data_IF_880401214707
#
_entry.id   IF_880401214707
#
_cell.length_a   1.000
_cell.length_b   1.000
_cell.length_c   1.000
_cell.angle_alpha   90.00
_cell.angle_beta   90.00
_cell.angle_gamma   90.00
#
_symmetry.space_group_name_H-M   'P 1'
#
loop_
_entity.id
_entity.type
_entity.pdbx_description
1 polymer ?
#
# COMPACT_ATOMS: atom_id res chain seq x y z
N UNK A 1 -91.10 16.88 10.16
CA UNK A 1 -90.69 18.18 9.71
C UNK A 1 -89.14 18.04 8.96
N UNK A 2 -89.23 18.57 8.10
CA UNK A 2 -88.10 19.36 7.11
C UNK A 2 -86.86 18.19 6.28
N UNK A 3 -86.73 17.96 5.15
CA UNK A 3 -85.79 17.01 4.17
C UNK A 3 -84.50 17.84 4.23
N UNK A 4 -83.72 17.62 4.10
CA UNK A 4 -82.28 17.93 2.86
C UNK A 4 -81.25 16.60 2.63
N UNK A 5 -81.28 16.33 1.31
CA UNK A 5 -79.98 16.15 0.37
C UNK A 5 -78.88 16.98 1.03
N UNK A 6 -77.79 15.67 0.39
CA UNK A 6 -76.47 16.54 -0.32
C UNK A 6 -74.97 16.37 0.65
N UNK A 7 -73.98 15.87 0.32
CA UNK A 7 -73.35 15.38 -1.56
C UNK A 7 -72.24 14.52 -1.04
N UNK A 8 -71.60 13.89 -2.03
CA UNK A 8 -70.87 13.08 -2.01
C UNK A 8 -69.61 14.02 -2.37
N UNK A 9 -68.08 14.57 -1.76
CA UNK A 9 -67.42 15.12 -2.24
C UNK A 9 -65.79 14.79 -1.83
N UNK A 10 -65.05 13.98 -2.53
CA UNK A 10 -63.61 13.94 -2.44
C UNK A 10 -63.26 14.32 -1.38
N UNK A 11 -62.37 13.01 -1.12
CA UNK A 11 -61.24 12.86 -0.04
C UNK A 11 -60.02 13.67 -0.92
N UNK A 12 -59.13 15.01 -0.35
CA UNK A 12 -58.53 15.81 -0.97
C UNK A 12 -57.88 15.16 0.12
N UNK A 13 -56.70 13.59 0.05
CA UNK A 13 -55.10 13.69 0.91
C UNK A 13 -54.55 14.41 0.31
N UNK A 14 -54.46 15.56 0.68
CA UNK A 14 -53.17 16.14 0.64
C UNK A 14 -51.95 15.52 1.47
N UNK A 15 -50.96 14.98 0.68
CA UNK A 15 -49.52 14.20 1.43
C UNK A 15 -49.10 15.36 0.87
N UNK A 16 -48.75 15.71 2.10
CA UNK A 16 -47.61 16.80 2.91
C UNK A 16 -46.45 15.38 2.26
N UNK A 17 -45.74 15.72 1.17
CA UNK A 17 -44.31 15.21 1.04
C UNK A 17 -43.45 16.27 1.35
N UNK A 18 -42.71 16.46 2.66
CA UNK A 18 -42.07 17.58 3.51
C UNK A 18 -40.89 16.85 2.61
N UNK A 19 -40.55 17.09 1.12
CA UNK A 19 -38.89 17.04 0.72
C UNK A 19 -38.16 17.60 1.73
N UNK A 20 -37.48 17.04 2.54
CA UNK A 20 -35.96 17.32 3.09
C UNK A 20 -35.44 18.20 2.05
N UNK A 21 -35.62 19.50 1.94
CA UNK A 21 -34.88 20.38 1.39
C UNK A 21 -33.17 20.16 1.24
N UNK A 22 -32.59 19.37 0.77
CA UNK A 22 -30.93 19.38 0.71
C UNK A 22 -30.96 20.34 0.03
N UNK A 23 -30.17 21.94 0.80
CA UNK A 23 -30.28 23.00 -0.02
C UNK A 23 -29.99 22.84 -1.09
N UNK A 24 -28.71 22.60 -1.70
CA UNK A 24 -27.97 22.18 -2.56
C UNK A 24 -26.45 21.45 -2.76
N UNK A 25 -26.17 20.54 -3.64
CA UNK A 25 -24.87 20.08 -3.59
C UNK A 25 -24.28 20.86 -3.80
N UNK A 26 -23.39 21.05 -3.02
CA UNK A 26 -21.88 22.61 -3.54
C UNK A 26 -20.94 21.32 -2.83
N UNK A 27 -19.70 22.12 -3.80
CA UNK A 27 -18.40 21.30 -3.45
C UNK A 27 -17.83 21.67 -2.01
N UNK A 28 -17.76 20.44 -1.33
CA UNK A 28 -17.00 20.53 -0.19
C UNK A 28 -15.73 21.61 -0.10
N UNK A 29 -15.33 22.23 0.87
CA UNK A 29 -14.04 23.14 0.98
C UNK A 29 -13.10 22.27 1.61
N UNK A 30 -13.31 21.02 1.65
CA UNK A 30 -12.36 20.68 1.98
C UNK A 30 -12.82 18.98 1.47
N UNK A 31 -12.50 18.52 -0.17
CA UNK A 31 -13.01 17.46 -0.35
C UNK A 31 -12.53 16.59 0.16
N UNK A 32 -13.56 15.47 0.37
CA UNK A 32 -12.95 13.71 0.57
C UNK A 32 -11.65 13.33 -0.44
N UNK A 33 -11.00 12.37 -0.02
CA UNK A 33 -10.27 11.58 -0.77
C UNK A 33 -9.55 10.39 -0.25
N UNK A 34 -8.97 9.20 -0.63
CA UNK A 34 -9.00 7.90 -0.66
C UNK A 34 -7.18 8.06 -0.96
N UNK A 35 -6.37 7.24 -0.23
CA UNK A 35 -5.12 6.87 -0.93
C UNK A 35 -5.09 5.23 -0.47
N UNK A 36 -4.83 4.24 -1.44
CA UNK A 36 -4.47 2.73 -0.91
C UNK A 36 -2.82 2.48 -1.47
N UNK A 37 -2.37 1.92 -0.78
CA UNK A 37 -0.93 0.74 -1.16
C UNK A 37 -0.59 -0.59 -0.67
N UNK A 38 -0.51 -1.57 -1.27
CA UNK A 38 0.37 -2.84 -0.92
C UNK A 38 1.45 -2.37 -0.10
N UNK A 39 1.96 -2.97 0.80
CA UNK A 39 3.22 -2.57 1.73
C UNK A 39 3.38 -4.06 2.35
N UNK A 40 4.52 -4.85 1.35
CA UNK A 40 4.35 -6.29 2.03
C UNK A 40 3.33 -6.99 1.13
N UNK A 41 2.75 -7.28 2.14
CA UNK A 41 1.21 -8.58 1.92
C UNK A 41 0.29 -7.58 2.71
N UNK A 42 0.88 -6.55 3.25
CA UNK A 42 -0.66 -5.72 4.23
C UNK A 42 -1.09 -4.36 3.10
N UNK A 43 -2.24 -4.38 2.87
CA UNK A 43 -2.87 -3.31 2.25
C UNK A 43 -3.09 -2.02 3.47
N UNK A 44 -2.71 -1.31 3.31
CA UNK A 44 -2.66 0.46 4.04
C UNK A 44 -3.92 1.19 3.05
N UNK A 45 -4.96 1.58 4.15
CA UNK A 45 -5.60 2.91 2.97
C UNK A 45 -5.89 3.66 4.24
N UNK A 46 -5.58 4.92 3.60
CA UNK A 46 -5.60 6.28 4.06
C UNK A 46 -7.23 7.06 3.36
N UNK A 47 -8.11 7.52 4.57
CA UNK A 47 -8.90 8.23 4.24
C UNK A 47 -9.21 9.25 5.01
N UNK A 48 -9.24 10.60 4.06
CA UNK A 48 -9.01 12.16 4.74
C UNK A 48 -9.95 13.03 3.64
N UNK A 49 -10.26 14.19 4.37
CA UNK A 49 -10.39 15.59 3.55
C UNK A 49 -9.50 16.10 2.74
N UNK A 50 -9.39 17.23 2.71
CA UNK A 50 -7.91 17.80 1.75
C UNK A 50 -8.22 19.01 1.96
N UNK A 51 -7.70 20.12 2.89
CA UNK A 51 -7.87 21.39 2.98
C UNK A 51 -6.65 22.11 1.59
N UNK A 52 -7.63 23.41 1.27
CA UNK A 52 -6.30 23.95 1.06
C UNK A 52 -6.05 25.50 1.55
N UNK A 53 -4.82 25.74 1.07
CA UNK A 53 -4.24 27.02 1.95
C UNK A 53 -5.16 28.12 1.65
N UNK A 54 -5.68 28.57 0.44
CA UNK A 54 -6.32 29.53 -0.17
C UNK A 54 -5.93 31.20 0.23
N UNK A 55 -4.31 31.03 0.10
CA UNK A 55 -3.44 32.59 0.45
C UNK A 55 -3.16 32.79 1.71
N UNK A 56 -3.89 31.71 2.93
CA UNK A 56 -3.53 31.55 4.07
C UNK A 56 -1.79 30.48 4.43
N UNK A 57 -1.03 31.19 5.46
CA UNK A 57 -0.27 30.52 5.95
C UNK A 57 -1.11 29.50 6.89
N UNK A 58 -0.24 27.87 6.92
CA UNK A 58 -0.89 26.83 7.52
C UNK A 58 -0.54 26.41 8.73
N UNK A 59 0.66 26.38 9.36
CA UNK A 59 1.04 25.35 10.50
C UNK A 59 1.47 26.99 11.53
N UNK A 60 1.38 27.05 12.47
CA UNK A 60 0.87 28.04 13.75
C UNK A 60 0.12 28.99 13.18
N UNK A 61 -0.70 29.57 11.97
CA UNK A 61 -1.85 29.88 12.12
C UNK A 61 -3.19 29.01 11.97
N UNK A 62 -3.41 28.21 10.64
CA UNK A 62 -5.28 27.46 10.48
C UNK A 62 -4.60 26.25 11.36
N UNK A 63 -3.21 25.58 11.56
CA UNK A 63 -3.10 24.58 12.30
C UNK A 63 -2.06 24.86 13.20
N UNK A 64 -2.38 24.98 14.85
CA UNK A 64 -1.61 24.99 16.13
C UNK A 64 -0.80 24.83 16.06
N UNK A 65 0.88 24.74 16.37
CA UNK A 65 1.61 24.22 16.13
C UNK A 65 1.27 23.76 18.33
N UNK A 66 2.62 22.47 18.72
CA UNK A 66 2.20 21.92 20.06
C UNK A 66 1.11 21.27 20.04
N UNK A 67 0.15 21.72 19.04
CA UNK A 67 -1.33 20.85 19.44
C UNK A 67 -1.94 20.08 18.76
N UNK A 68 -2.75 18.86 19.17
CA UNK A 68 -2.99 17.75 18.11
C UNK A 68 -4.03 18.20 17.38
N UNK A 69 -3.61 17.57 16.13
CA UNK A 69 -4.35 18.21 14.96
C UNK A 69 -4.86 16.71 13.84
N UNK A 70 -5.94 16.84 13.86
CA UNK A 70 -6.41 15.50 13.15
C UNK A 70 -6.24 15.03 11.71
N UNK A 71 -5.28 15.45 11.19
CA UNK A 71 -4.33 15.53 10.41
C UNK A 71 -5.13 15.81 8.97
N UNK A 72 -6.15 16.75 8.67
CA UNK A 72 -7.08 16.74 7.37
C UNK A 72 -7.97 17.97 8.37
N UNK A 73 -9.06 17.70 7.30
CA UNK A 73 -10.37 18.78 7.41
C UNK A 73 -11.65 17.53 8.40
N UNK A 74 -12.92 18.19 8.77
CA UNK A 74 -13.66 17.57 9.00
C UNK A 74 -13.69 16.52 9.97
N UNK A 75 -13.64 15.65 9.62
CA UNK A 75 -13.59 13.94 10.79
C UNK A 75 -12.48 13.87 10.57
N UNK A 76 -11.56 13.03 11.98
CA UNK A 76 -10.38 12.57 11.88
C UNK A 76 -9.69 11.94 10.81
N UNK A 77 -8.75 12.28 9.92
CA UNK A 77 -7.98 11.22 8.71
C UNK A 77 -8.26 9.84 9.60
N UNK A 78 -8.52 8.76 8.79
CA UNK A 78 -8.65 7.35 9.30
C UNK A 78 -7.55 6.47 8.47
N UNK A 79 -6.76 5.80 8.92
CA UNK A 79 -6.10 5.15 8.42
C UNK A 79 -6.35 3.52 8.94
N UNK A 80 -6.16 2.71 7.87
CA UNK A 80 -6.27 1.09 8.05
C UNK A 80 -5.51 0.27 7.52
N UNK A 81 -5.40 -1.28 8.39
CA UNK A 81 -4.46 -2.38 7.62
C UNK A 81 -5.50 -3.39 7.86
N UNK A 82 -4.95 -4.33 6.62
CA UNK A 82 -5.28 -5.58 6.71
C UNK A 82 -4.61 -6.51 7.51
N UNK A 83 -3.19 -5.95 7.66
CA UNK A 83 -2.55 -7.34 8.37
C UNK A 83 -1.28 -6.15 9.36
N UNK A 84 -0.88 -6.87 9.89
CA UNK A 84 0.06 -6.07 10.88
C UNK A 84 1.02 -5.21 10.27
N UNK A 85 1.32 -4.23 10.44
CA UNK A 85 2.32 -2.84 10.20
C UNK A 85 3.04 -2.37 11.11
N UNK A 86 4.57 -2.36 10.89
CA UNK A 86 5.56 -1.60 11.73
C UNK A 86 5.72 0.14 11.55
N UNK A 87 4.71 1.00 11.79
CA UNK A 87 5.32 2.36 11.46
C UNK A 87 6.22 3.34 12.02
N UNK A 88 7.14 3.73 11.70
CA UNK A 88 8.41 4.47 12.55
C UNK A 88 8.85 3.26 13.28
N UNK A 89 9.34 1.56 12.97
CA UNK A 89 9.61 1.12 14.05
C UNK A 89 8.13 0.76 14.59
N UNK A 90 7.46 0.79 15.26
CA UNK A 90 6.42 0.45 16.20
C UNK A 90 5.47 -0.49 15.44
N UNK A 91 5.09 -1.65 15.63
CA UNK A 91 4.54 -2.64 14.99
C UNK A 91 3.00 -1.83 15.95
N UNK A 92 2.20 -2.35 14.94
CA UNK A 92 0.81 -1.52 15.10
C UNK A 92 -0.22 -3.02 14.14
N UNK A 93 -1.33 -3.61 15.04
CA UNK A 93 -1.86 -4.06 14.36
C UNK A 93 -2.94 -3.91 13.56
N UNK A 94 -3.39 -5.04 12.62
CA UNK A 94 -4.54 -5.18 11.90
C UNK A 94 -5.82 -4.47 12.12
N UNK A 95 -6.40 -3.23 11.80
CA UNK A 95 -7.57 -2.46 12.29
C UNK A 95 -7.37 -1.27 11.81
N UNK A 96 -8.59 -0.49 11.84
CA UNK A 96 -8.89 0.62 11.35
C UNK A 96 -8.62 1.88 12.67
N UNK A 97 -7.77 3.18 12.46
CA UNK A 97 -7.64 4.07 13.46
C UNK A 97 -7.63 4.82 12.92
N UNK A 98 -7.63 6.25 13.57
CA UNK A 98 -7.54 7.18 12.94
C UNK A 98 -5.56 7.89 13.64
N UNK A 99 -5.81 8.60 12.37
CA UNK A 99 -4.44 9.25 12.33
C UNK A 99 -4.15 10.90 12.67
N UNK A 100 -3.51 11.02 13.76
CA UNK A 100 -3.53 12.34 14.58
C UNK A 100 -1.62 12.76 14.24
N UNK A 101 -1.75 14.29 14.51
CA UNK A 101 -0.37 14.65 14.25
C UNK A 101 -0.21 16.04 15.55
N UNK A 102 0.83 16.41 15.90
CA UNK A 102 1.37 17.53 16.55
C UNK A 102 2.24 17.90 16.11
N UNK A 103 2.17 18.92 15.30
CA UNK A 103 3.11 20.07 14.27
C UNK A 103 4.12 20.75 15.20
N UNK A 104 5.10 20.27 15.28
CA UNK A 104 6.13 21.38 16.34
C UNK A 104 6.89 22.01 15.06
N UNK A 105 7.81 22.92 15.53
CA UNK A 105 8.69 23.41 14.52
C UNK A 105 10.26 23.26 14.00
N UNK A 106 10.83 21.99 14.81
CA UNK A 106 11.29 20.58 14.46
C UNK A 106 11.22 19.43 14.15
N UNK A 107 10.08 19.13 15.13
CA UNK A 107 9.68 17.70 15.29
C UNK A 107 8.27 18.04 15.35
N UNK A 108 7.93 16.84 14.45
CA UNK A 108 6.72 16.06 14.34
C UNK A 108 6.18 14.60 15.33
N UNK A 109 5.14 15.25 15.86
CA UNK A 109 4.64 13.72 16.93
C UNK A 109 3.72 13.03 15.52
N UNK A 110 3.38 12.02 15.27
CA UNK A 110 2.63 11.39 14.41
C UNK A 110 1.74 10.21 15.48
N UNK A 111 0.45 9.99 15.15
CA UNK A 111 -0.05 9.16 16.58
C UNK A 111 -1.10 8.40 15.51
N UNK A 112 -1.56 6.96 16.20
CA UNK A 112 -2.31 6.38 15.80
C UNK A 112 -2.79 5.93 16.88
N UNK A 113 -4.26 6.01 16.65
CA UNK A 113 -5.28 6.31 17.59
C UNK A 113 -6.32 5.52 17.42
N UNK A 114 -6.71 4.28 17.90
CA UNK A 114 -7.85 3.72 18.30
C UNK A 114 -9.33 4.57 18.06
N UNK A 115 -9.53 5.62 18.39
CA UNK A 115 -10.69 6.13 18.37
C UNK A 115 -10.87 6.73 17.27
N UNK A 116 -11.96 6.04 16.06
CA UNK A 116 -11.93 6.49 14.77
C UNK A 116 -13.31 7.30 14.93
N UNK A 117 -14.27 7.43 15.65
CA UNK A 117 -15.55 8.25 15.46
C UNK A 117 -15.76 9.76 15.69
N UNK A 118 -14.03 10.49 15.84
CA UNK A 118 -14.14 11.74 16.46
C UNK A 118 -14.58 12.92 15.24
N UNK A 119 -15.53 13.50 15.32
CA UNK A 119 -14.95 14.70 14.46
C UNK A 119 -13.86 16.14 14.50
N UNK A 120 -13.06 15.85 13.91
CA UNK A 120 -11.65 16.96 14.51
C UNK A 120 -11.00 16.53 15.79
N UNK A 121 -10.44 17.42 16.05
CA UNK A 121 -9.33 16.92 17.64
C UNK A 121 -10.28 17.00 19.01
N UNK A 122 -11.11 17.53 18.98
CA UNK A 122 -11.81 17.54 20.23
C UNK A 122 -12.42 16.26 20.73
N UNK A 123 -12.04 15.68 21.71
CA UNK A 123 -12.52 14.63 22.41
C UNK A 123 -11.51 13.37 22.29
N UNK A 124 -9.86 13.92 21.72
CA UNK A 124 -8.55 12.89 21.64
C UNK A 124 -8.46 13.15 23.02
N UNK A 125 -8.44 11.32 23.22
CA UNK A 125 -7.42 10.88 24.52
C UNK A 125 -6.41 9.99 24.51
N UNK A 126 -5.19 10.59 24.76
CA UNK A 126 -3.85 10.10 24.70
C UNK A 126 -4.09 8.53 25.10
N UNK A 127 -4.58 8.20 26.03
CA UNK A 127 -4.83 6.72 26.22
C UNK A 127 -5.76 5.97 25.16
N UNK A 128 -6.30 6.30 24.03
CA UNK A 128 -6.10 5.79 22.96
C UNK A 128 -5.47 5.79 21.78
N UNK A 129 -4.06 5.89 22.14
CA UNK A 129 -3.14 5.89 21.51
C UNK A 129 -2.78 4.64 21.24
N UNK A 130 -2.19 4.16 20.25
CA UNK A 130 -1.66 2.69 20.04
C UNK A 130 -0.29 2.74 19.73
N UNK A 131 0.37 4.18 18.85
CA UNK A 131 1.29 4.38 18.79
C UNK A 131 1.88 5.52 18.75
N UNK A 132 2.77 6.25 19.03
CA UNK A 132 3.31 7.32 19.03
C UNK A 132 4.73 7.63 18.75
N UNK A 133 5.07 8.60 17.68
CA UNK A 133 6.49 8.29 17.43
C UNK A 133 6.91 9.85 16.68
N UNK A 134 8.17 10.64 17.06
CA UNK A 134 8.27 11.45 16.36
C UNK A 134 9.26 11.28 14.98
N UNK A 135 8.79 12.34 14.39
CA UNK A 135 9.46 12.43 13.12
C UNK A 135 9.77 14.22 12.76
N UNK A 136 11.14 13.93 12.22
CA UNK A 136 11.41 15.29 11.25
C UNK A 136 10.95 15.63 10.16
N UNK A 137 9.99 16.95 10.01
CA UNK A 137 9.82 17.10 8.98
C UNK A 137 10.82 17.59 7.88
N UNK A 138 10.56 17.84 6.72
CA UNK A 138 11.41 18.43 5.77
C UNK A 138 10.59 19.63 5.00
N UNK A 139 11.55 20.11 4.38
CA UNK A 139 11.60 21.59 3.85
C UNK A 139 11.02 21.03 2.49
N UNK A 140 10.18 21.67 1.33
CA UNK A 140 9.58 21.06 0.33
C UNK A 140 8.97 22.60 -0.35
N UNK A 141 8.97 22.44 -1.77
CA UNK A 141 8.31 23.65 -2.55
C UNK A 141 6.58 23.21 -2.04
N UNK A 142 6.44 24.32 -2.23
CA UNK A 142 5.07 24.90 -1.72
C UNK A 142 3.39 23.96 -2.39
N UNK A 143 3.30 23.05 -1.43
CA UNK A 143 1.86 22.06 -2.06
C UNK A 143 0.49 23.28 -1.20
N UNK A 144 0.17 23.23 -2.18
CA UNK A 144 -1.44 24.27 -2.20
C UNK A 144 -2.59 23.21 -1.26
N UNK A 145 -2.75 21.93 -1.43
CA UNK A 145 -3.82 21.25 -0.91
C UNK A 145 -3.03 20.17 -0.28
N UNK A 146 -3.74 19.85 1.15
CA UNK A 146 -3.02 19.00 1.69
C UNK A 146 -3.30 17.58 1.16
N UNK A 147 -2.06 16.89 0.88
CA UNK A 147 -1.92 15.45 0.53
C UNK A 147 -1.15 14.63 1.14
N UNK A 148 -1.85 13.43 0.91
CA UNK A 148 -1.23 12.19 1.72
C UNK A 148 -0.69 10.83 0.51
N UNK A 149 0.17 10.79 0.30
CA UNK A 149 0.36 9.63 -0.37
C UNK A 149 1.56 8.80 -0.36
N UNK A 150 2.03 7.88 -1.32
CA UNK A 150 2.53 6.81 -0.78
C UNK A 150 4.37 7.28 -1.86
N UNK A 151 5.21 6.93 -1.20
CA UNK A 151 6.59 7.04 -1.83
C UNK A 151 7.28 5.73 -1.05
N UNK A 152 8.82 5.81 -2.54
CA UNK A 152 10.16 4.78 -1.53
C UNK A 152 9.56 3.68 -2.07
N UNK A 153 8.62 2.80 -2.34
CA UNK A 153 8.05 1.73 -2.62
C UNK A 153 9.14 0.32 -2.48
N UNK A 154 9.11 -0.46 -1.22
CA UNK A 154 10.09 -1.57 -1.24
C UNK A 154 9.27 -2.61 -1.16
N UNK A 155 9.82 -3.97 -1.22
CA UNK A 155 9.17 -5.31 -1.49
C UNK A 155 8.28 -5.44 -0.03
N UNK A 156 8.60 -5.09 1.13
CA UNK A 156 8.29 -4.60 2.21
C UNK A 156 7.74 -3.28 3.39
N UNK A 157 8.12 -2.42 2.47
CA UNK A 157 8.55 -0.97 2.68
C UNK A 157 7.56 0.20 1.91
N UNK A 158 7.74 1.22 2.57
CA UNK A 158 7.13 1.98 1.75
C UNK A 158 7.18 3.57 2.86
N UNK A 159 7.35 4.53 2.46
CA UNK A 159 7.11 5.91 3.31
C UNK A 159 5.40 6.49 2.65
N UNK A 160 4.47 6.47 3.85
CA UNK A 160 3.20 7.48 3.77
C UNK A 160 3.49 8.99 3.81
N UNK A 161 3.83 9.78 3.00
CA UNK A 161 3.61 10.95 3.36
C UNK A 161 2.72 11.88 3.57
N UNK A 162 2.89 12.84 4.41
CA UNK A 162 2.19 14.04 4.64
C UNK A 162 2.51 15.63 3.62
N UNK A 163 2.08 16.27 3.15
CA UNK A 163 2.34 17.67 2.22
C UNK A 163 1.19 18.40 2.67
N UNK A 164 2.10 19.49 2.86
CA UNK A 164 1.19 20.77 2.76
C UNK A 164 1.82 22.13 2.92
N UNK A 165 2.03 23.19 2.30
CA UNK A 165 2.80 24.32 2.60
C UNK A 165 4.08 23.85 2.09
N UNK A 166 5.04 24.49 3.12
CA UNK A 166 6.56 24.01 2.73
C UNK A 166 6.91 23.07 3.46
N UNK A 167 5.88 22.19 3.95
CA UNK A 167 5.97 21.15 5.06
C UNK A 167 5.87 19.36 4.12
N UNK A 168 6.84 18.34 4.14
CA UNK A 168 6.69 17.03 4.19
C UNK A 168 6.95 16.82 5.42
N UNK A 169 5.94 15.29 5.72
CA UNK A 169 6.53 14.23 6.89
C UNK A 169 6.44 13.25 6.35
N UNK A 170 7.38 11.99 6.46
CA UNK A 170 7.71 10.98 5.79
C UNK A 170 7.65 9.89 6.83
N UNK A 171 6.67 9.24 7.13
CA UNK A 171 6.12 8.03 8.04
C UNK A 171 6.89 6.25 7.29
N UNK A 172 8.00 5.71 7.38
CA UNK A 172 8.39 5.51 7.26
C UNK A 172 7.46 3.17 7.67
N UNK A 173 7.14 3.09 6.86
CA UNK A 173 6.14 1.85 6.86
C UNK A 173 6.39 0.63 6.83
N UNK A 174 6.45 -0.45 6.97
CA UNK A 174 7.07 -1.87 6.89
C UNK A 174 5.93 -3.14 7.68
N UNK A 175 6.28 -3.93 6.57
CA UNK A 175 5.16 -5.07 6.83
C UNK A 175 6.09 -6.47 7.07
N UNK A 176 6.17 -7.03 7.79
CA UNK A 176 7.26 -8.30 8.29
C UNK A 176 6.41 -9.29 7.07
N UNK A 177 6.62 -9.53 6.08
CA UNK A 177 5.51 -10.68 4.78
C UNK A 177 6.07 -12.06 5.07
N UNK A 178 7.53 -11.94 5.06
CA UNK A 178 8.16 -13.06 4.74
C UNK A 178 7.87 -14.51 4.97
N UNK A 179 7.27 -14.69 6.38
CA UNK A 179 7.06 -15.97 6.86
C UNK A 179 5.48 -15.69 6.38
N UNK A 180 4.21 -14.81 6.30
CA UNK A 180 3.64 -15.48 5.33
C UNK A 180 3.20 -15.39 3.65
N UNK A 181 4.32 -15.05 3.52
CA UNK A 181 4.97 -15.46 1.70
C UNK A 181 5.21 -16.97 1.64
N UNK A 182 5.85 -17.01 2.98
CA UNK A 182 6.45 -18.52 2.74
C UNK A 182 5.33 -19.70 2.89
N UNK A 183 4.21 -19.34 4.07
CA UNK A 183 2.78 -19.89 3.80
C UNK A 183 1.93 -20.44 3.04
N UNK A 184 1.98 -18.86 1.77
CA UNK A 184 1.11 -18.92 0.47
C UNK A 184 1.90 -19.02 -0.05
N UNK A 185 3.65 -19.36 -0.29
CA UNK A 185 4.26 -20.08 -1.30
C UNK A 185 3.93 -21.85 -0.99
N UNK A 186 4.04 -22.27 0.33
CA UNK A 186 3.77 -23.67 0.44
C UNK A 186 2.18 -24.14 0.21
N UNK A 187 1.13 -23.37 0.66
CA UNK A 187 0.06 -23.59 0.47
C UNK A 187 -0.64 -23.82 -1.31
N UNK A 188 0.16 -22.79 -1.83
CA UNK A 188 0.17 -23.24 -3.17
C UNK A 188 0.55 -24.16 -4.06
N UNK A 189 1.76 -24.74 -3.36
CA UNK A 189 2.50 -25.85 -3.89
C UNK A 189 1.82 -27.22 -3.95
N UNK A 190 0.94 -27.00 -2.01
CA UNK A 190 0.03 -28.06 -2.01
C UNK A 190 -1.30 -28.12 -2.63
N UNK A 191 -1.89 -27.25 -3.06
CA UNK A 191 -3.07 -26.69 -3.57
C UNK A 191 -3.06 -27.41 -5.04
N UNK A 192 -2.40 -26.58 -5.95
CA UNK A 192 -2.61 -26.80 -6.99
C UNK A 192 -1.42 -27.70 -7.27
N UNK A 193 -2.07 -29.29 -8.14
CA UNK A 193 -0.95 -30.13 -8.35
C UNK A 193 -0.29 -29.56 -9.34
N UNK A 194 1.45 -28.89 -8.91
CA UNK A 194 2.38 -28.34 -9.45
C UNK A 194 2.11 -27.83 -10.54
N UNK A 195 1.77 -27.04 -10.76
CA UNK A 195 2.42 -25.89 -11.77
C UNK A 195 3.30 -25.47 -12.25
N UNK A 196 3.71 -25.48 -13.46
CA UNK A 196 5.53 -25.22 -13.56
C UNK A 196 5.22 -23.50 -12.83
N UNK A 197 4.64 -22.92 -13.49
CA UNK A 197 4.00 -21.55 -12.52
C UNK A 197 4.47 -21.18 -11.22
N UNK A 198 3.77 -21.99 -10.59
CA UNK A 198 3.64 -22.54 -9.08
C UNK A 198 5.12 -22.44 -8.53
N UNK A 199 6.14 -23.86 -9.09
CA UNK A 199 7.07 -23.96 -8.78
C UNK A 199 8.30 -22.82 -9.46
N UNK A 200 8.18 -22.49 -10.28
CA UNK A 200 9.07 -20.99 -10.76
C UNK A 200 8.81 -19.61 -10.02
N UNK A 201 7.47 -19.39 -9.60
CA UNK A 201 7.42 -18.03 -8.60
C UNK A 201 8.29 -18.58 -7.24
N UNK A 202 7.70 -19.60 -6.88
CA UNK A 202 8.59 -20.06 -5.63
C UNK A 202 9.87 -20.05 -5.70
N UNK A 203 10.50 -20.42 -6.33
CA UNK A 203 12.29 -20.58 -7.29
C UNK A 203 12.88 -18.94 -7.38
N UNK A 204 12.05 -18.17 -7.68
CA UNK A 204 12.06 -17.38 -8.37
C UNK A 204 11.91 -16.05 -6.92
N UNK A 205 11.31 -16.50 -6.05
CA UNK A 205 10.95 -15.41 -4.55
C UNK A 205 12.28 -15.69 -3.74
N UNK A 206 12.76 -17.08 -3.79
CA UNK A 206 13.96 -17.84 -3.00
C UNK A 206 15.16 -17.17 -3.14
N UNK A 207 15.11 -16.85 -4.46
CA UNK A 207 16.27 -16.40 -5.32
C UNK A 207 16.28 -14.92 -5.00
N UNK A 208 15.47 -14.06 -5.42
CA UNK A 208 15.24 -12.68 -5.39
C UNK A 208 15.05 -12.24 -3.79
N UNK A 209 15.25 -12.99 -2.53
CA UNK A 209 15.39 -12.64 -1.77
C UNK A 209 16.05 -13.09 -0.62
N UNK A 210 17.57 -14.12 -1.44
CA UNK A 210 18.28 -14.54 -0.87
C UNK A 210 18.23 -15.55 0.31
N UNK A 211 17.05 -16.40 0.08
CA UNK A 211 16.69 -17.36 0.63
C UNK A 211 17.23 -18.66 0.67
N UNK A 212 16.80 -19.91 1.05
CA UNK A 212 17.69 -21.23 0.94
C UNK A 212 17.63 -21.43 -0.57
N UNK A 213 18.97 -21.53 -0.88
CA UNK A 213 18.99 -21.68 -2.35
C UNK A 213 19.19 -23.36 -2.95
N UNK A 214 19.53 -24.04 -2.03
CA UNK A 214 18.87 -25.85 -2.31
C UNK A 214 17.28 -25.66 -2.62
N UNK A 215 16.63 -25.37 -1.69
CA UNK A 215 15.22 -25.41 -1.80
C UNK A 215 15.30 -24.47 -3.42
N UNK A 216 15.12 -23.44 -3.50
CA UNK A 216 14.74 -22.53 -4.74
C UNK A 216 15.55 -23.38 -5.95
N UNK A 217 17.12 -24.39 -5.86
CA UNK A 217 17.35 -24.94 -6.92
C UNK A 217 16.24 -26.25 -7.46
N UNK A 218 15.47 -26.84 -6.11
CA UNK A 218 14.56 -27.84 -6.06
C UNK A 218 13.29 -28.07 -6.83
N UNK A 219 13.04 -26.30 -6.81
CA UNK A 219 11.75 -25.42 -7.08
C UNK A 219 11.82 -25.21 -8.84
N UNK A 220 13.30 -24.45 -8.84
CA UNK A 220 13.30 -24.27 -10.49
C UNK A 220 13.73 -25.28 -11.47
N UNK A 221 13.95 -26.32 -10.58
CA UNK A 221 14.44 -27.60 -11.48
C UNK A 221 12.91 -27.87 -11.94
N UNK A 222 12.27 -28.18 -10.75
CA UNK A 222 11.08 -29.33 -10.87
C UNK A 222 9.97 -28.14 -11.79
N UNK A 223 10.15 -26.90 -12.08
CA UNK A 223 9.48 -25.88 -13.03
C UNK A 223 10.02 -26.40 -14.18
N UNK A 224 11.19 -26.86 -14.56
CA UNK A 224 11.99 -26.59 -15.69
C UNK A 224 11.20 -28.13 -16.12
N UNK A 225 11.92 -28.80 -15.38
CA UNK A 225 11.34 -30.38 -15.60
C UNK A 225 10.08 -30.66 -16.48
N UNK A 226 9.00 -29.38 -15.45
CA UNK A 226 7.76 -29.98 -16.17
C UNK A 226 6.99 -28.68 -17.68
N UNK A 227 7.42 -27.77 -17.43
CA UNK A 227 7.41 -27.02 -18.76
C UNK A 227 8.80 -26.54 -19.11
N UNK A 228 9.76 -26.11 -19.94
CA UNK A 228 11.00 -25.13 -20.20
C UNK A 228 9.94 -24.57 -21.05
N UNK A 229 10.25 -23.12 -20.56
CA UNK A 229 9.69 -21.91 -20.85
C UNK A 229 11.66 -20.61 -20.61
N UNK A 230 11.80 -19.97 -21.36
CA UNK A 230 12.83 -18.84 -21.71
C UNK A 230 13.03 -18.46 -20.24
N UNK A 231 11.93 -18.05 -19.61
CA UNK A 231 12.27 -17.38 -18.15
C UNK A 231 12.12 -18.15 -17.23
N UNK A 232 11.51 -19.42 -16.69
CA UNK A 232 12.24 -20.46 -15.99
C UNK A 232 13.42 -20.82 -15.77
N UNK A 233 13.95 -21.45 -17.19
CA UNK A 233 15.01 -21.74 -17.57
C UNK A 233 16.39 -20.39 -16.93
N UNK A 234 15.77 -19.37 -17.06
CA UNK A 234 16.89 -18.32 -16.93
C UNK A 234 16.62 -17.95 -15.19
N UNK A 235 15.58 -17.99 -14.48
CA UNK A 235 15.50 -18.47 -13.12
C UNK A 235 16.82 -19.30 -12.38
N UNK A 236 16.44 -20.53 -12.97
CA UNK A 236 17.13 -22.05 -12.85
C UNK A 236 18.84 -21.82 -13.04
N UNK A 237 18.95 -21.01 -14.31
CA UNK A 237 20.44 -20.48 -14.48
C UNK A 237 21.24 -19.59 -13.75
N UNK A 238 20.48 -18.24 -12.89
CA UNK A 238 20.41 -17.54 -12.13
C UNK A 238 20.66 -18.32 -10.61
N UNK A 239 19.85 -19.40 -10.02
CA UNK A 239 20.28 -19.81 -9.39
C UNK A 239 21.54 -20.85 -8.82
N UNK A 240 21.97 -21.67 -9.98
CA UNK A 240 23.40 -22.36 -10.28
C UNK A 240 24.57 -21.34 -9.90
N UNK A 241 24.21 -20.02 -10.83
CA UNK A 241 24.91 -19.02 -10.14
C UNK A 241 25.33 -18.79 -8.95
N UNK A 242 24.37 -18.60 -8.31
CA UNK A 242 23.99 -18.18 -6.96
C UNK A 242 24.92 -18.96 -5.94
N UNK A 243 24.69 -20.19 -6.50
CA UNK A 243 25.43 -21.35 -5.81
C UNK A 243 26.95 -21.23 -6.26
N UNK A 244 27.62 -21.15 -7.47
CA UNK A 244 29.04 -20.93 -7.58
C UNK A 244 29.09 -21.87 -8.70
N UNK A 245 27.94 -22.61 -9.12
CA UNK A 245 27.78 -23.97 -10.02
C UNK A 245 27.63 -23.01 -11.53
N UNK A 246 28.91 -22.35 -11.73
CA UNK A 246 28.85 -21.42 -13.33
C UNK A 246 28.64 -22.01 -14.21
N UNK A 247 29.42 -23.50 -14.52
CA UNK A 247 29.10 -24.29 -15.31
C UNK A 247 28.13 -24.79 -15.95
N UNK A 248 27.01 -25.29 -14.94
CA UNK A 248 25.59 -25.68 -14.96
C UNK A 248 25.03 -23.86 -15.24
N UNK A 249 25.41 -23.34 -14.66
CA UNK A 249 24.41 -21.70 -14.82
C UNK A 249 24.76 -21.49 -16.43
N UNK A 250 26.33 -21.42 -16.87
CA UNK A 250 26.23 -21.48 -18.42
C UNK A 250 25.32 -22.06 -19.34
N UNK A 251 25.49 -23.26 -18.87
CA UNK A 251 24.23 -24.23 -19.52
C UNK A 251 22.96 -23.94 -19.60
N UNK A 252 22.21 -23.63 -18.85
CA UNK A 252 21.15 -23.17 -18.45
C UNK A 252 20.49 -21.92 -18.69
N UNK A 253 21.99 -20.78 -18.94
CA UNK A 253 21.66 -19.90 -19.24
C UNK A 253 21.38 -19.69 -21.57
N UNK A 254 22.30 -20.51 -21.47
CA UNK A 254 22.57 -20.62 -23.30
C UNK A 254 21.32 -21.55 -23.80
N UNK A 255 20.58 -22.21 -22.91
CA UNK A 255 19.74 -22.67 -23.24
C UNK A 255 18.16 -22.23 -22.88
N UNK A 256 17.93 -20.75 -21.86
CA UNK A 256 17.29 -20.03 -22.16
C UNK A 256 17.42 -18.72 -23.24
N UNK A 257 18.52 -18.70 -23.38
CA UNK A 257 19.00 -17.79 -24.57
C UNK A 257 18.07 -18.03 -26.28
N UNK A 258 18.61 -19.61 -26.40
CA UNK A 258 18.19 -20.16 -27.57
C UNK A 258 16.41 -19.77 -27.50
N UNK A 259 15.81 -20.33 -26.45
CA UNK A 259 14.32 -20.04 -26.29
C UNK A 259 13.70 -18.79 -25.92
N UNK A 260 14.58 -17.66 -26.04
CA UNK A 260 13.97 -15.96 -25.98
C UNK A 260 14.37 -16.01 -27.39
N UNK A 261 15.22 -16.08 -27.87
CA UNK A 261 15.82 -16.65 -29.81
C UNK A 261 14.42 -17.02 -30.51
N UNK A 262 14.00 -17.49 -29.92
CA UNK A 262 12.79 -18.69 -30.79
C UNK A 262 11.18 -17.97 -30.50
N UNK A 263 11.55 -16.68 -28.98
CA UNK A 263 10.19 -16.69 -29.16
C UNK A 263 10.49 -15.17 -29.26
N UNK A 264 11.30 -14.67 -29.73
CA UNK A 264 11.80 -13.50 -30.36
C UNK A 264 11.52 -12.11 -28.74
N UNK A 265 12.25 -12.59 -27.71
CA UNK A 265 11.83 -11.79 -26.98
C UNK A 265 13.31 -11.09 -26.34
N UNK A 266 13.32 -9.64 -27.11
CA UNK A 266 14.98 -9.41 -26.35
C UNK A 266 15.20 -8.90 -25.23
N UNK A 267 14.56 -8.69 -24.17
CA UNK A 267 14.50 -8.94 -22.82
C UNK A 267 16.20 -10.06 -22.25
N UNK A 268 15.20 -11.19 -22.19
CA UNK A 268 15.80 -12.44 -22.08
C UNK A 268 17.33 -13.15 -23.05
N UNK A 269 17.17 -12.55 -23.92
CA UNK A 269 17.75 -12.39 -25.37
C UNK A 269 19.60 -11.93 -24.43
N UNK A 270 19.12 -10.51 -24.52
CA UNK A 270 19.82 -9.53 -23.41
C UNK A 270 20.40 -9.74 -22.13
N UNK A 271 19.94 -10.10 -21.04
CA UNK A 271 20.14 -10.70 -19.91
C UNK A 271 21.20 -12.01 -19.81
N UNK A 272 20.06 -13.04 -20.63
CA UNK A 272 21.56 -14.87 -20.92
C UNK A 272 22.68 -14.00 -21.48
N UNK A 273 22.40 -13.24 -22.45
CA UNK A 273 23.95 -12.74 -23.13
C UNK A 273 25.23 -12.48 -21.98
N UNK A 274 24.55 -11.78 -21.27
CA UNK A 274 25.36 -10.50 -20.32
C UNK A 274 25.48 -11.68 -19.23
N UNK A 275 24.49 -12.72 -19.08
CA UNK A 275 24.96 -13.57 -17.76
C UNK A 275 25.87 -14.60 -18.50
N UNK A 276 26.00 -15.18 -19.33
CA UNK A 276 26.93 -16.02 -19.93
C UNK A 276 28.40 -15.67 -19.70
N UNK A 277 28.10 -14.43 -20.50
CA UNK A 277 29.87 -13.39 -20.88
C UNK A 277 30.47 -13.17 -19.32
N UNK A 278 29.54 -12.75 -18.38
CA UNK A 278 29.69 -12.85 -16.56
C UNK A 278 30.35 -14.00 -16.27
N UNK A 279 29.83 -14.81 -16.48
CA UNK A 279 29.76 -16.59 -15.81
C UNK A 279 31.33 -16.68 -16.11
N UNK A 280 31.84 -16.79 -17.78
CA UNK A 280 32.50 -17.16 -17.82
C UNK A 280 33.58 -17.23 -17.35
N UNK A 281 33.83 -15.49 -16.71
CA UNK A 281 35.31 -15.11 -16.13
C UNK A 281 35.10 -15.96 -14.64
N UNK A 282 34.10 -16.56 -14.44
CA UNK A 282 34.49 -17.26 -13.11
C UNK A 282 34.52 -18.90 -13.29
N UNK A 283 34.85 -19.34 -14.48
CA UNK A 283 35.52 -20.67 -14.75
C UNK A 283 36.69 -20.74 -14.24
#
# INVERSE_FOLDING_TARGET
MKKLTIVLLLTITFSLTAKLLVAQELPQPSPWAETEQMVGLAKVKVVYSRPSMKGRKIFGDIVPLDEVWRTGANASTKISFDDAIAINGKNVEAGEYSLYTIPGKTTWTVIINKNTGLWGSGGYDIKDDVARMEITPTTIPTTQTFTIDFSDLGDGTANLNLYWENTKVSIPLKNDYKEKALANINSAIAEAEGSYRTYEGAAEYYMDNNMDLDQALTWAKKSVDMSPKFWNVYTLSRVYAAKGMYKEAIEKAEYSLKLAQEANYKTYIDMNTKNIAEWKTKL
#
